data_IF_190980786319
#
_entry.id   IF_190980786319
#
_cell.length_a   1.000
_cell.length_b   1.000
_cell.length_c   1.000
_cell.angle_alpha   90.00
_cell.angle_beta   90.00
_cell.angle_gamma   90.00
#
_symmetry.space_group_name_H-M   'P 1'
#
loop_
_entity.id
_entity.type
_entity.pdbx_description
1 polymer ?
#
# COMPACT_ATOMS: atom_id res chain seq x y z
N UNK A 1 10.54 -8.87 12.56
CA UNK A 1 11.35 -9.81 11.50
C UNK A 1 11.07 -8.73 10.32
N UNK A 2 9.96 -8.56 9.03
CA UNK A 2 10.66 -8.31 7.67
C UNK A 2 11.23 -6.63 7.98
N UNK A 3 10.08 -5.85 9.11
CA UNK A 3 11.98 -4.52 9.50
C UNK A 3 13.41 -5.25 9.70
N UNK A 4 13.42 -6.00 10.82
CA UNK A 4 15.12 -6.74 10.59
C UNK A 4 15.70 -6.79 9.30
N UNK A 5 14.91 -7.47 8.55
CA UNK A 5 15.47 -7.55 7.51
C UNK A 5 15.97 -6.38 6.19
N UNK A 6 15.18 -5.28 6.44
CA UNK A 6 15.61 -4.48 5.64
C UNK A 6 16.29 -3.36 6.75
N UNK A 7 16.19 -3.83 8.24
CA UNK A 7 17.71 -2.95 9.12
C UNK A 7 18.68 -3.75 8.76
N UNK A 8 18.85 -4.81 7.96
CA UNK A 8 19.96 -5.61 7.94
C UNK A 8 20.50 -6.48 9.18
N UNK A 9 19.73 -6.82 10.21
CA UNK A 9 19.45 -7.50 11.41
C UNK A 9 19.64 -9.03 10.93
N UNK A 10 18.56 -9.16 9.89
CA UNK A 10 18.56 -10.55 9.29
C UNK A 10 19.16 -10.82 7.66
N UNK A 11 20.18 -11.45 7.50
CA UNK A 11 20.82 -11.38 6.27
C UNK A 11 20.78 -12.65 5.26
N UNK A 12 20.05 -13.57 6.15
CA UNK A 12 20.34 -15.15 5.35
C UNK A 12 18.68 -15.79 5.28
N UNK A 13 18.45 -15.91 4.15
CA UNK A 13 16.85 -16.61 4.31
C UNK A 13 16.72 -18.01 4.97
N UNK A 14 17.66 -18.59 5.63
CA UNK A 14 17.62 -19.90 6.52
C UNK A 14 18.21 -19.09 7.95
N UNK A 15 17.63 -17.86 7.74
CA UNK A 15 17.85 -16.90 9.57
C UNK A 15 16.77 -17.85 10.54
N UNK A 16 17.20 -18.40 11.71
CA UNK A 16 16.08 -18.95 12.79
C UNK A 16 14.72 -18.30 12.81
N UNK A 17 15.20 -16.49 12.53
CA UNK A 17 13.48 -16.08 12.79
C UNK A 17 12.69 -16.02 11.68
N UNK A 18 13.29 -16.19 10.69
CA UNK A 18 12.30 -16.81 9.19
C UNK A 18 11.80 -17.76 9.07
N UNK A 19 12.90 -18.77 9.89
CA UNK A 19 12.66 -20.19 9.87
C UNK A 19 11.45 -20.90 10.71
N UNK A 20 11.04 -19.88 11.44
CA UNK A 20 10.10 -19.86 12.88
C UNK A 20 8.89 -20.12 12.45
N UNK A 21 8.67 -18.98 11.14
CA UNK A 21 7.62 -18.63 10.64
C UNK A 21 6.84 -19.49 9.41
N UNK A 22 8.15 -20.47 9.07
CA UNK A 22 7.55 -21.23 7.68
C UNK A 22 8.42 -22.74 8.02
N UNK A 23 7.71 -23.49 9.20
CA UNK A 23 7.56 -24.47 9.39
C UNK A 23 7.29 -25.90 8.47
N UNK A 24 7.99 -26.16 8.08
CA UNK A 24 7.87 -27.75 7.13
C UNK A 24 8.90 -27.19 5.79
N UNK A 25 9.20 -25.95 5.52
CA UNK A 25 9.80 -25.02 4.42
C UNK A 25 11.53 -25.27 4.50
N UNK A 26 12.14 -26.02 3.51
CA UNK A 26 13.52 -25.87 3.18
C UNK A 26 14.23 -24.91 2.76
N UNK A 27 14.13 -23.66 3.89
CA UNK A 27 15.08 -22.31 3.29
C UNK A 27 16.65 -22.31 3.11
N UNK A 28 16.96 -21.96 2.02
CA UNK A 28 18.16 -22.27 1.44
C UNK A 28 18.96 -21.12 2.42
N UNK A 29 20.29 -21.34 2.67
CA UNK A 29 21.31 -20.42 2.92
C UNK A 29 22.02 -19.49 1.79
N UNK A 30 21.34 -18.96 1.73
CA UNK A 30 21.37 -17.94 0.82
C UNK A 30 21.10 -16.28 0.95
N UNK A 31 22.06 -15.80 1.12
CA UNK A 31 21.88 -13.65 1.19
C UNK A 31 20.89 -13.42 0.85
N UNK A 32 20.64 -12.49 1.34
CA UNK A 32 19.49 -11.52 1.28
C UNK A 32 19.77 -10.06 0.78
N UNK A 33 19.01 -9.73 -0.31
CA UNK A 33 19.52 -8.25 -1.09
C UNK A 33 17.96 -7.95 -0.76
N UNK A 34 18.33 -6.25 -0.02
CA UNK A 34 16.88 -5.92 -0.27
C UNK A 34 16.77 -4.82 -1.29
N UNK A 35 15.77 -4.92 -1.81
CA UNK A 35 15.55 -4.12 -3.11
C UNK A 35 14.70 -3.03 -2.62
N UNK A 36 14.77 -1.30 -2.77
CA UNK A 36 14.18 -0.54 -2.37
C UNK A 36 14.15 1.08 -3.79
N UNK A 37 13.12 1.62 -3.43
CA UNK A 37 12.73 2.41 -4.59
C UNK A 37 14.03 3.43 -4.40
N UNK A 38 14.82 3.79 -5.53
CA UNK A 38 16.08 4.99 -5.87
C UNK A 38 14.90 6.23 -6.23
N UNK A 39 14.08 6.21 -6.40
CA UNK A 39 13.02 7.56 -6.43
C UNK A 39 11.84 7.99 -5.36
N UNK A 40 12.02 9.51 -4.94
CA UNK A 40 11.03 9.69 -4.40
C UNK A 40 9.35 9.20 -4.51
N UNK A 41 8.93 8.40 -3.39
CA UNK A 41 7.56 7.07 -4.09
C UNK A 41 6.88 7.18 -2.85
N UNK A 42 5.44 7.02 -3.36
CA UNK A 42 4.51 6.87 -2.17
C UNK A 42 4.75 5.57 -1.66
N UNK A 43 5.01 4.61 -2.41
CA UNK A 43 5.21 3.25 -2.39
C UNK A 43 5.91 2.74 -0.87
N UNK A 44 7.04 4.06 -1.39
CA UNK A 44 8.36 3.63 -0.37
C UNK A 44 7.38 4.06 0.81
N UNK A 45 6.65 5.47 0.53
CA UNK A 45 5.71 6.03 2.24
C UNK A 45 5.37 5.03 3.53
N UNK A 46 4.38 4.43 2.04
CA UNK A 46 3.85 3.15 2.56
C UNK A 46 4.40 1.86 3.55
N UNK A 47 5.55 1.39 2.43
CA UNK A 47 6.09 0.73 3.09
C UNK A 47 7.34 0.95 4.53
N UNK A 48 7.64 1.79 4.12
CA UNK A 48 8.34 2.81 5.65
C UNK A 48 7.42 3.15 6.72
N UNK A 49 6.01 3.69 6.51
CA UNK A 49 4.95 4.08 7.52
C UNK A 49 4.84 2.48 8.41
N UNK A 50 4.38 1.43 7.42
CA UNK A 50 3.96 0.13 7.63
C UNK A 50 5.20 -0.49 9.14
N UNK A 51 6.84 -0.19 8.40
CA UNK A 51 7.43 -0.69 9.07
C UNK A 51 7.66 -0.17 10.85
N UNK A 52 7.36 1.46 10.04
CA UNK A 52 7.03 2.30 11.92
C UNK A 52 6.27 1.95 12.74
N UNK A 53 5.51 1.51 12.11
CA UNK A 53 4.15 1.14 13.42
C UNK A 53 4.15 -0.18 13.69
N UNK A 54 5.44 -1.23 13.02
CA UNK A 54 5.31 -2.80 13.51
C UNK A 54 6.84 -3.20 14.34
N UNK A 55 7.49 -1.91 14.14
CA UNK A 55 9.25 -2.02 14.40
C UNK A 55 9.56 -1.02 15.12
N UNK A 56 9.63 -0.63 16.81
CA UNK A 56 10.51 0.43 17.43
C UNK A 56 11.64 0.74 17.31
N UNK A 57 12.64 -0.23 16.17
CA UNK A 57 13.85 -0.13 16.52
C UNK A 57 14.26 0.81 14.94
N UNK A 58 12.95 0.21 13.86
CA UNK A 58 12.56 1.22 12.70
C UNK A 58 12.28 2.46 12.91
N UNK A 59 11.24 2.81 13.78
CA UNK A 59 10.64 4.07 14.51
C UNK A 59 11.88 4.97 14.96
N UNK A 60 12.76 4.47 15.50
CA UNK A 60 14.08 5.31 16.23
C UNK A 60 15.12 5.35 15.44
N UNK A 61 15.46 4.79 14.75
CA UNK A 61 16.72 4.86 13.88
C UNK A 61 16.33 5.15 12.16
N UNK A 62 15.40 5.06 11.82
CA UNK A 62 15.11 4.85 10.08
C UNK A 62 13.86 5.83 10.06
N UNK A 63 12.96 5.91 10.66
CA UNK A 63 11.39 6.67 10.49
C UNK A 63 10.59 6.91 9.23
N UNK A 64 9.83 7.35 8.74
CA UNK A 64 8.79 7.39 7.48
C UNK A 64 9.14 8.66 6.52
N UNK A 65 8.91 8.33 5.33
CA UNK A 65 9.58 9.27 4.03
C UNK A 65 9.24 8.87 2.77
N UNK A 66 9.29 9.56 2.06
CA UNK A 66 9.30 8.80 0.45
C UNK A 66 10.22 8.78 0.04
N UNK A 67 11.50 9.44 0.71
CA UNK A 67 12.89 8.91 0.51
C UNK A 67 13.27 8.78 2.12
N UNK A 68 14.65 8.13 1.86
CA UNK A 68 14.99 7.83 3.42
C UNK A 68 16.86 7.61 3.04
N UNK A 69 17.15 7.60 4.29
CA UNK A 69 18.62 6.90 4.42
C UNK A 69 18.23 5.36 4.32
N UNK A 70 18.75 4.59 3.72
CA UNK A 70 18.36 3.07 3.65
C UNK A 70 19.78 2.78 4.79
N UNK A 71 19.26 1.54 5.66
CA UNK A 71 20.02 1.47 7.09
C UNK A 71 21.57 0.41 6.13
N UNK A 72 22.74 1.47 6.40
CA UNK A 72 24.25 0.56 5.44
C UNK A 72 24.11 -0.87 6.05
N UNK A 73 23.78 -1.04 7.17
CA UNK A 73 24.09 -3.00 7.60
C UNK A 73 23.65 -3.79 6.46
N UNK A 74 22.36 -3.52 5.67
CA UNK A 74 21.34 -4.41 4.74
C UNK A 74 22.49 -4.00 3.39
N UNK A 75 22.41 -4.96 2.35
CA UNK A 75 22.54 -4.86 1.24
C UNK A 75 21.66 -4.43 0.30
N UNK A 76 21.80 -3.69 -0.28
CA UNK A 76 20.49 -2.54 -0.82
C UNK A 76 21.07 -2.42 -2.12
N UNK A 77 19.75 -2.37 -2.89
CA UNK A 77 20.17 -2.14 -4.28
C UNK A 77 18.70 -0.77 -4.38
N UNK A 78 19.25 0.02 -5.34
CA UNK A 78 17.78 0.81 -5.58
C UNK A 78 16.99 0.79 -7.18
N UNK A 79 16.15 0.66 -7.04
CA UNK A 79 15.07 0.15 -8.38
C UNK A 79 14.41 1.88 -8.83
N UNK A 80 14.09 2.43 -9.77
CA UNK A 80 13.48 3.22 -10.24
C UNK A 80 12.14 2.92 -10.37
N UNK A 81 11.15 3.32 -9.71
CA UNK A 81 9.68 3.09 -9.82
C UNK A 81 9.71 1.58 -9.82
N UNK A 82 8.20 1.03 -9.58
CA UNK A 82 7.49 -0.29 -9.65
C UNK A 82 8.50 -1.01 -10.22
N UNK A 83 8.72 -0.93 -11.61
CA UNK A 83 9.10 -1.24 -12.44
C UNK A 83 10.71 -1.89 -12.19
N UNK A 84 10.83 -0.98 -11.95
CA UNK A 84 12.75 -1.23 -11.33
C UNK A 84 13.11 -1.79 -10.42
N UNK A 85 12.20 -1.85 -9.12
CA UNK A 85 12.48 -2.81 -8.03
C UNK A 85 11.58 -4.31 -8.42
N UNK A 86 10.67 -4.66 -9.01
CA UNK A 86 10.54 -5.83 -9.63
C UNK A 86 11.55 -6.08 -10.53
N UNK A 87 12.07 -5.66 -11.46
CA UNK A 87 12.88 -6.17 -12.52
C UNK A 87 14.27 -6.54 -11.74
N UNK A 88 14.91 -5.57 -10.50
CA UNK A 88 16.08 -6.17 -10.08
C UNK A 88 15.74 -7.47 -8.91
N UNK A 89 14.61 -7.49 -8.33
CA UNK A 89 14.14 -8.89 -7.69
C UNK A 89 14.08 -10.24 -8.44
N UNK A 90 13.42 -9.89 -9.74
CA UNK A 90 13.66 -11.44 -10.52
C UNK A 90 14.70 -11.46 -10.85
N UNK A 91 15.60 -10.69 -10.75
CA UNK A 91 17.09 -10.87 -11.61
C UNK A 91 18.22 -10.99 -10.78
N UNK A 92 17.94 -11.13 -9.64
CA UNK A 92 18.73 -11.20 -8.47
C UNK A 92 18.28 -12.27 -7.47
N UNK A 93 18.99 -13.00 -7.58
CA UNK A 93 18.88 -14.70 -6.56
C UNK A 93 19.17 -14.17 -4.64
N UNK A 94 18.13 -14.35 -4.80
CA UNK A 94 17.86 -13.98 -2.75
C UNK A 94 17.04 -12.48 -2.43
N UNK A 95 16.90 -11.81 -3.57
CA UNK A 95 16.27 -11.05 -3.77
C UNK A 95 14.96 -10.22 -2.60
N UNK A 96 14.55 -9.15 -2.18
CA UNK A 96 13.16 -9.40 -1.27
C UNK A 96 13.32 -7.34 -1.69
N UNK A 97 11.95 -7.08 -2.32
CA UNK A 97 11.67 -5.54 -2.52
C UNK A 97 10.24 -5.98 -2.44
N UNK A 98 9.34 -4.27 -2.50
CA UNK A 98 8.21 -4.09 -2.24
C UNK A 98 7.78 -3.65 -3.19
N UNK A 99 6.74 -4.08 -3.85
CA UNK A 99 6.08 -3.37 -5.34
C UNK A 99 4.87 -3.34 -4.95
N UNK A 100 3.25 -2.46 -6.17
CA UNK A 100 2.65 -2.36 -5.90
C UNK A 100 2.18 -3.99 -6.14
N UNK A 101 0.57 -4.61 -6.22
CA UNK A 101 0.96 -5.82 -6.27
C UNK A 101 0.36 -5.94 -7.31
N UNK A 102 -0.12 -5.52 -7.98
CA UNK A 102 -0.32 -5.66 -9.87
C UNK A 102 1.60 -5.82 -10.66
N UNK A 103 1.82 -5.32 -9.98
CA UNK A 103 3.46 -5.21 -11.05
C UNK A 103 4.19 -6.86 -10.31
N UNK A 104 3.65 -7.39 -8.91
CA UNK A 104 4.00 -8.96 -8.09
C UNK A 104 3.52 -9.58 -9.33
N UNK A 105 2.45 -9.51 -9.60
CA UNK A 105 0.72 -11.06 -10.56
C UNK A 105 1.40 -10.36 -11.69
N UNK A 106 1.63 -9.43 -12.93
CA UNK A 106 1.67 -9.50 -13.92
C UNK A 106 3.32 -9.75 -14.31
N UNK A 107 3.80 -9.86 -13.53
CA UNK A 107 5.45 -10.26 -13.40
C UNK A 107 5.63 -11.69 -13.46
N UNK A 108 4.20 -12.47 -12.91
CA UNK A 108 4.94 -14.04 -12.26
C UNK A 108 5.65 -14.13 -11.19
N UNK A 109 5.49 -13.31 -10.17
CA UNK A 109 6.62 -13.00 -9.37
C UNK A 109 6.25 -13.77 -8.07
N UNK A 110 7.33 -14.40 -7.14
CA UNK A 110 6.77 -14.83 -6.02
C UNK A 110 6.89 -13.63 -5.05
N UNK A 111 5.71 -14.11 -4.40
CA UNK A 111 5.12 -12.84 -3.19
C UNK A 111 4.59 -13.41 -1.90
N UNK A 112 4.79 -13.26 -0.96
CA UNK A 112 4.48 -13.62 0.59
C UNK A 112 3.34 -13.61 1.09
N UNK A 113 3.11 -14.14 2.16
CA UNK A 113 2.12 -13.98 3.10
C UNK A 113 2.25 -12.60 4.04
N UNK A 114 1.84 -12.07 4.81
CA UNK A 114 1.57 -11.34 5.81
C UNK A 114 1.11 -11.27 7.06
N UNK A 115 1.39 -11.14 8.06
CA UNK A 115 0.59 -10.91 9.33
C UNK A 115 -0.37 -9.93 9.30
N UNK A 116 -1.58 -9.92 9.19
CA UNK A 116 -2.25 -9.25 9.50
C UNK A 116 -2.61 -8.01 11.10
N UNK A 117 -2.73 -7.31 11.69
CA UNK A 117 -2.32 -6.77 12.93
C UNK A 117 -2.90 -7.88 13.92
N UNK A 118 -4.05 -8.59 14.06
CA UNK A 118 -4.31 -9.62 14.70
C UNK A 118 -4.01 -11.05 14.57
N UNK A 119 -2.84 -11.48 14.09
CA UNK A 119 -1.76 -12.21 13.55
C UNK A 119 -2.54 -12.81 12.84
N UNK A 120 -3.15 -13.61 12.15
CA UNK A 120 -3.55 -14.22 10.80
C UNK A 120 -2.73 -13.84 9.44
N UNK A 121 -2.10 -14.87 9.20
CA UNK A 121 -1.18 -14.66 7.79
C UNK A 121 -2.33 -14.89 6.78
N UNK A 122 -2.33 -13.75 6.18
CA UNK A 122 -2.77 -13.73 4.92
C UNK A 122 -1.98 -13.34 3.59
N UNK A 123 -2.57 -14.13 2.30
CA UNK A 123 -2.50 -13.63 0.95
C UNK A 123 -2.66 -12.52 0.78
N UNK A 124 -1.80 -11.64 0.01
CA UNK A 124 -2.28 -10.13 -1.18
C UNK A 124 -3.29 -10.44 -2.09
N UNK A 125 -4.67 -10.09 -1.53
CA UNK A 125 -5.75 -9.85 -2.43
C UNK A 125 -6.87 -9.44 -2.51
N UNK A 126 -7.46 -9.41 -3.43
CA UNK A 126 -8.70 -8.05 -3.42
C UNK A 126 -8.87 -7.94 -2.28
N UNK A 127 -9.84 -9.45 -1.99
CA UNK A 127 -10.73 -9.22 -0.59
C UNK A 127 -9.77 -8.91 0.20
N UNK A 128 -8.73 -8.74 0.66
CA UNK A 128 -8.13 -8.68 2.08
C UNK A 128 -7.35 -7.05 1.92
N UNK A 129 -7.30 -6.91 0.27
CA UNK A 129 -7.04 -5.05 0.27
C UNK A 129 -8.60 -4.21 1.01
N UNK A 130 -9.55 -5.07 0.37
CA UNK A 130 -10.97 -4.45 0.44
C UNK A 130 -11.14 -4.63 1.96
N UNK A 131 -10.71 -5.36 2.86
CA UNK A 131 -11.50 -5.65 4.21
C UNK A 131 -9.90 -4.92 4.82
N UNK A 132 -9.35 -4.55 4.48
CA UNK A 132 -8.10 -3.29 5.10
C UNK A 132 -9.12 -1.86 5.24
N UNK A 133 -9.66 -2.00 3.96
CA UNK A 133 -10.43 -0.35 3.81
C UNK A 133 -11.21 0.06 4.11
N UNK A 134 -12.06 -0.97 4.21
CA UNK A 134 -13.52 -0.99 4.70
C UNK A 134 -13.46 -1.53 6.45
N UNK A 135 -12.59 -1.67 7.14
CA UNK A 135 -12.45 -1.83 8.48
C UNK A 135 -11.58 -0.18 8.99
N UNK A 136 -11.02 0.51 8.17
CA UNK A 136 -10.35 1.48 8.59
C UNK A 136 -11.85 2.85 8.97
N UNK A 137 -11.30 3.39 9.93
CA UNK A 137 -12.37 4.71 10.57
C UNK A 137 -12.09 5.94 10.12
N UNK A 138 -12.80 5.87 8.34
CA UNK A 138 -13.35 6.96 7.56
C UNK A 138 -14.21 7.85 8.00
N UNK A 139 -14.77 7.53 8.98
CA UNK A 139 -15.66 8.70 9.51
C UNK A 139 -14.78 9.62 10.71
N UNK A 140 -13.97 9.09 11.04
CA UNK A 140 -12.84 9.86 11.95
C UNK A 140 -12.02 10.54 11.36
N UNK A 141 -11.75 10.57 9.89
CA UNK A 141 -10.79 10.87 8.90
C UNK A 141 -10.88 12.29 8.45
N UNK A 142 -10.59 13.27 8.71
CA UNK A 142 -10.95 14.53 8.21
C UNK A 142 -10.31 14.33 6.34
N UNK A 143 -11.21 14.91 5.83
CA UNK A 143 -10.66 14.84 4.54
C UNK A 143 -10.00 13.47 3.72
N UNK A 144 -10.51 11.96 4.45
CA UNK A 144 -9.71 11.23 4.27
C UNK A 144 -8.75 10.54 4.00
N UNK A 145 -7.66 11.85 4.87
CA UNK A 145 -6.06 11.30 5.08
C UNK A 145 -6.50 10.01 6.33
N UNK A 146 -6.43 9.43 5.72
CA UNK A 146 -5.80 8.08 6.39
C UNK A 146 -5.30 7.11 5.77
N UNK A 147 -4.26 6.20 6.63
CA UNK A 147 -2.93 5.51 6.60
C UNK A 147 -3.97 3.84 6.53
N UNK A 148 -3.50 3.16 5.26
CA UNK A 148 -4.62 1.84 5.43
C UNK A 148 -3.72 0.63 6.05
N UNK A 149 -2.31 1.17 6.45
CA UNK A 149 -1.80 -0.27 6.86
C UNK A 149 -1.92 -0.02 8.48
N UNK A 150 -1.64 -1.74 8.87
CA UNK A 150 -2.03 -2.22 9.13
C UNK A 150 -3.36 -2.00 10.30
N UNK A 151 -4.28 -1.71 9.36
CA UNK A 151 -6.01 -1.93 9.50
C UNK A 151 -6.79 -3.27 10.30
N UNK A 152 -7.65 -2.96 11.43
CA UNK A 152 -7.89 -3.98 12.37
C UNK A 152 -8.86 -4.79 11.58
N UNK A 153 -8.69 -6.30 11.66
CA UNK A 153 -9.93 -7.07 11.36
C UNK A 153 -8.54 -8.30 10.67
N UNK A 154 -9.44 -9.61 11.14
CA UNK A 154 -8.53 -10.79 10.26
C UNK A 154 -7.96 -10.91 8.79
N UNK A 155 -8.74 -10.27 8.08
CA UNK A 155 -8.57 -10.44 6.40
C UNK A 155 -8.37 -8.88 6.32
N UNK A 156 -7.54 -8.16 6.90
CA UNK A 156 -6.77 -6.89 6.68
C UNK A 156 -5.64 -7.05 6.25
N UNK A 157 -5.22 -6.62 5.15
CA UNK A 157 -3.79 -7.05 4.36
C UNK A 157 -2.96 -5.71 4.90
N UNK A 158 -1.94 -5.79 6.02
CA UNK A 158 -1.42 -5.06 6.31
C UNK A 158 -0.32 -3.99 5.52
N UNK A 159 -0.18 -4.15 4.75
CA UNK A 159 0.34 -3.10 3.89
C UNK A 159 -0.59 -2.79 2.68
N UNK A 160 -1.82 -1.75 2.85
CA UNK A 160 -2.65 -1.44 2.03
C UNK A 160 -2.34 0.26 2.00
N UNK A 161 -2.59 0.51 0.72
CA UNK A 161 -2.71 2.20 0.45
C UNK A 161 -4.03 2.88 -0.11
N UNK A 162 -4.79 4.15 -0.10
CA UNK A 162 -5.35 4.07 -0.74
C UNK A 162 -4.56 5.68 -1.82
N UNK A 163 -5.41 5.50 -3.17
CA UNK A 163 -4.66 6.89 -3.86
C UNK A 163 -5.91 7.91 -3.78
N UNK A 164 -5.41 9.08 -4.02
CA UNK A 164 -6.61 10.19 -3.97
C UNK A 164 -6.46 11.15 -4.98
N UNK A 165 -7.73 11.65 -5.54
CA UNK A 165 -7.92 12.54 -6.64
C UNK A 165 -8.01 13.96 -5.67
N UNK A 166 -7.89 15.03 -6.24
CA UNK A 166 -7.32 16.12 -5.53
C UNK A 166 -8.69 17.03 -6.69
N UNK A 167 -9.20 18.10 -5.67
CA UNK A 167 -10.48 18.78 -6.36
C UNK A 167 -10.69 20.14 -5.38
N UNK A 168 -10.35 21.32 -5.66
CA UNK A 168 -10.71 22.99 -5.64
C UNK A 168 -12.31 22.60 -4.53
N UNK A 169 -12.11 23.08 -3.59
CA UNK A 169 -13.79 23.15 -3.02
C UNK A 169 -14.33 23.78 -3.80
N UNK A 170 -14.14 25.48 -3.81
CA UNK A 170 -14.61 26.52 -4.65
C UNK A 170 -14.61 26.10 -6.27
N UNK A 171 -15.19 25.84 -7.50
CA UNK A 171 -15.36 25.49 -8.58
C UNK A 171 -15.75 26.47 -9.11
N UNK A 172 -14.09 27.20 -9.96
CA UNK A 172 -14.83 28.44 -10.81
C UNK A 172 -15.98 27.82 -11.78
N UNK A 173 -15.67 26.48 -12.38
CA UNK A 173 -16.61 26.11 -13.56
C UNK A 173 -17.22 24.96 -13.26
N UNK A 174 -18.65 25.05 -12.68
CA UNK A 174 -19.83 23.98 -12.13
C UNK A 174 -19.82 23.26 -13.08
N UNK A 175 -19.86 23.18 -14.73
CA UNK A 175 -20.28 22.02 -15.53
C UNK A 175 -18.85 21.03 -15.87
N UNK A 176 -17.51 21.77 -15.52
CA UNK A 176 -16.27 21.08 -15.83
C UNK A 176 -16.20 20.23 -14.18
N UNK A 177 -16.41 21.10 -13.10
CA UNK A 177 -16.71 19.97 -11.82
C UNK A 177 -17.88 18.80 -11.42
N UNK A 178 -19.24 19.21 -12.21
CA UNK A 178 -19.74 18.25 -12.76
C UNK A 178 -19.62 16.84 -13.22
N UNK A 179 -18.63 17.26 -14.18
CA UNK A 179 -18.29 16.44 -15.01
C UNK A 179 -17.21 15.27 -14.88
N UNK A 180 -16.43 15.90 -13.69
CA UNK A 180 -15.16 15.21 -13.18
C UNK A 180 -16.30 14.00 -11.81
N UNK A 181 -16.84 14.67 -11.20
CA UNK A 181 -18.05 14.19 -10.62
C UNK A 181 -18.42 12.89 -10.67
N UNK A 182 -19.23 13.07 -12.28
CA UNK A 182 -19.74 12.01 -13.04
C UNK A 182 -19.22 11.23 -13.70
N UNK A 183 -17.67 11.38 -13.74
CA UNK A 183 -16.83 10.20 -14.29
C UNK A 183 -16.24 9.63 -13.32
N UNK A 184 -15.81 10.02 -12.10
CA UNK A 184 -15.75 9.10 -10.81
C UNK A 184 -17.02 8.35 -10.55
N UNK A 185 -18.36 8.56 -10.46
CA UNK A 185 -19.42 8.25 -9.92
C UNK A 185 -19.38 7.03 -11.15
N UNK A 186 -19.65 6.93 -12.43
CA UNK A 186 -18.95 6.01 -13.25
C UNK A 186 -18.64 5.11 -13.58
N UNK A 187 -17.26 5.66 -12.96
CA UNK A 187 -15.73 4.91 -12.30
C UNK A 187 -16.12 3.86 -11.65
N UNK A 188 -16.44 4.41 -10.28
CA UNK A 188 -17.16 3.34 -9.44
C UNK A 188 -18.05 2.40 -9.76
N UNK A 189 -19.01 2.49 -10.57
CA UNK A 189 -20.18 1.37 -10.94
C UNK A 189 -19.36 0.66 -11.81
N UNK A 190 -18.17 0.67 -12.32
CA UNK A 190 -17.43 -0.06 -13.52
C UNK A 190 -16.27 -0.32 -12.31
N UNK A 191 -16.55 -1.06 -11.18
CA UNK A 191 -15.41 -1.80 -9.87
C UNK A 191 -14.64 -2.91 -10.81
N UNK A 192 -15.66 -3.92 -11.92
CA UNK A 192 -15.35 -5.00 -11.89
C UNK A 192 -14.05 -4.72 -13.15
N UNK A 193 -13.71 -3.48 -13.48
CA UNK A 193 -13.10 -3.11 -14.66
C UNK A 193 -11.65 -2.84 -13.38
N UNK A 194 -11.60 -2.26 -12.66
CA UNK A 194 -10.95 -2.07 -12.05
C UNK A 194 -10.18 -3.34 -11.61
N UNK A 195 -10.67 -4.33 -10.90
CA UNK A 195 -10.33 -5.78 -11.05
C UNK A 195 -10.02 -6.91 -11.95
N UNK A 196 -10.13 -6.30 -13.09
CA UNK A 196 -9.44 -6.45 -14.46
C UNK A 196 -8.30 -6.56 -14.50
N UNK A 197 -7.39 -5.37 -14.08
CA UNK A 197 -6.73 -4.73 -14.31
C UNK A 197 -5.68 -4.53 -12.38
N UNK A 198 -6.03 -5.71 -11.80
CA UNK A 198 -5.58 -5.82 -10.50
C UNK A 198 -5.42 -4.53 -9.35
N UNK A 199 -6.88 -3.56 -9.43
CA UNK A 199 -6.72 -2.60 -8.60
C UNK A 199 -8.37 -3.08 -7.85
N UNK A 200 -8.29 -2.93 -6.37
CA UNK A 200 -9.18 -2.37 -5.44
C UNK A 200 -10.24 -1.55 -6.02
N UNK A 201 -11.32 -2.65 -6.00
CA UNK A 201 -12.89 -1.81 -6.06
C UNK A 201 -13.29 -1.62 -4.90
N UNK A 202 -13.32 0.06 -4.67
CA UNK A 202 -13.88 1.16 -3.50
C UNK A 202 -14.77 0.18 -2.89
N UNK A 203 -14.73 -0.03 -1.29
CA UNK A 203 -16.52 -0.43 -0.83
C UNK A 203 -17.58 0.39 -0.83
N UNK A 204 -18.59 -0.15 -1.26
CA UNK A 204 -19.71 1.08 -1.06
C UNK A 204 -19.78 2.01 -0.19
N UNK A 205 -19.67 1.32 1.09
CA UNK A 205 -19.64 2.42 2.01
C UNK A 205 -18.74 3.36 1.79
N UNK A 206 -17.39 3.23 1.44
CA UNK A 206 -16.81 4.18 1.63
C UNK A 206 -17.20 5.55 0.08
N UNK A 207 -18.11 4.78 -0.95
CA UNK A 207 -18.34 5.29 -1.90
C UNK A 207 -19.31 6.27 -1.65
N UNK A 208 -20.59 6.23 -0.77
CA UNK A 208 -21.24 6.53 0.04
C UNK A 208 -20.95 7.60 0.42
N UNK A 209 -19.61 7.45 1.28
CA UNK A 209 -18.89 9.25 1.95
C UNK A 209 -18.68 9.66 1.00
N UNK A 210 -17.58 9.57 0.46
CA UNK A 210 -17.11 10.48 -0.80
C UNK A 210 -18.13 11.30 -1.61
N UNK A 211 -19.17 10.22 -2.35
CA UNK A 211 -20.37 11.06 -2.79
C UNK A 211 -21.17 12.15 -1.76
N UNK A 212 -21.47 12.01 -0.84
CA UNK A 212 -21.79 12.60 0.42
C UNK A 212 -21.15 13.46 0.89
N UNK A 213 -19.18 13.95 0.72
CA UNK A 213 -18.56 15.07 0.83
C UNK A 213 -18.59 15.66 -0.66
N UNK A 214 -18.72 14.69 -1.44
CA UNK A 214 -19.23 16.08 -3.16
C UNK A 214 -20.48 16.85 -2.98
N UNK A 215 -21.47 16.39 -2.62
CA UNK A 215 -22.73 16.87 -2.19
C UNK A 215 -22.86 18.28 -1.55
N UNK A 216 -21.69 17.96 -0.21
CA UNK A 216 -21.43 18.81 1.13
C UNK A 216 -21.02 19.97 0.73
N UNK A 217 -19.05 19.40 -0.28
CA UNK A 217 -18.13 20.44 -0.25
C UNK A 217 -18.13 21.32 -1.20
N UNK A 218 -18.47 20.41 -2.75
CA UNK A 218 -17.62 21.32 -4.16
C UNK A 218 -19.16 22.49 -4.41
N UNK A 219 -18.69 23.56 -4.30
CA UNK A 219 -19.51 25.15 -4.69
C UNK A 219 -18.72 25.85 -5.71
N UNK A 220 -19.83 26.44 -6.21
CA UNK A 220 -19.43 27.60 -6.87
C UNK A 220 -19.52 29.00 -6.39
N UNK A 221 -19.13 29.77 -5.97
CA UNK A 221 -19.53 30.90 -4.70
C UNK A 221 -20.69 30.94 -4.07
N UNK A 222 -20.17 29.82 -3.33
CA UNK A 222 -20.95 29.19 -1.82
C UNK A 222 -22.33 28.50 -2.58
N UNK A 223 -22.38 28.58 -3.62
CA UNK A 223 -23.85 27.50 -4.27
C UNK A 223 -22.96 26.07 -4.60
N UNK A 224 -24.01 25.19 -3.71
CA UNK A 224 -23.91 23.66 -3.89
C UNK A 224 -23.80 23.45 -5.55
N UNK A 225 -22.79 22.12 -5.99
CA UNK A 225 -22.45 21.99 -7.70
C UNK A 225 -23.58 20.69 -7.48
N UNK A 226 -23.32 19.68 -6.88
CA UNK A 226 -23.88 18.41 -6.96
C UNK A 226 -24.98 18.37 -6.02
N UNK A 227 -25.96 17.91 -6.61
CA UNK A 227 -27.67 17.85 -5.81
C UNK A 227 -27.81 16.27 -5.42
#
# INVERSE_FOLDING_TARGET
MLADIYLGNIKSWNDPAITALNEGVELPNQPIYVVHRSDGSGTTFNFTEYLDQVSPEWHESVGVGKDITWPNKATTIGGNGNAGVANFVSRTRGAIGYVEYAYAKQNDMAYTQMQAADGKFLMPTMDTFQAAAANADWDNAPGYHLLLNNQPGAESWPMTAATFILMHKDQKDSAKAQAIVDFFEWSYDQGALAEELDYVSMPTKVIDMVNNTWKKGLTNNGQAIIK
#
